data_IF_550811675799
#
_entry.id   IF_550811675799
#
_cell.length_a   1.000
_cell.length_b   1.000
_cell.length_c   1.000
_cell.angle_alpha   90.00
_cell.angle_beta   90.00
_cell.angle_gamma   90.00
#
_symmetry.space_group_name_H-M   'P 1'
#
loop_
_entity.id
_entity.type
_entity.pdbx_description
1 polymer ?
#
# COMPACT_ATOMS: atom_id res chain seq x y z
N UNK A 1 -6.99 24.09 9.41
CA UNK A 1 -6.65 21.95 9.51
C UNK A 1 -7.11 21.81 10.23
N UNK A 2 -7.98 20.76 10.64
CA UNK A 2 -8.34 19.85 11.69
C UNK A 2 -7.04 18.76 11.80
N UNK A 3 -6.57 18.75 13.12
CA UNK A 3 -5.77 17.36 13.40
C UNK A 3 -6.68 16.41 13.38
N UNK A 4 -6.17 15.31 12.21
CA UNK A 4 -7.21 14.24 12.64
C UNK A 4 -5.85 13.37 13.28
N UNK A 5 -6.44 13.04 14.99
CA UNK A 5 -5.93 12.46 15.62
C UNK A 5 -6.43 10.75 15.81
N UNK A 6 -5.16 9.81 15.61
CA UNK A 6 -5.47 8.57 15.44
C UNK A 6 -6.16 7.72 16.68
N UNK A 7 -7.20 7.05 16.04
CA UNK A 7 -7.75 6.24 17.29
C UNK A 7 -7.04 5.22 18.08
N UNK A 8 -6.30 5.57 19.15
CA UNK A 8 -5.64 3.39 19.64
C UNK A 8 -6.32 2.62 19.87
N UNK A 9 -5.53 1.27 19.14
CA UNK A 9 -6.58 0.54 18.71
C UNK A 9 -7.06 -0.39 20.33
N UNK A 10 -6.63 -0.07 21.03
CA UNK A 10 -6.95 -0.29 22.81
C UNK A 10 -8.79 0.09 22.82
N UNK A 11 -8.33 1.54 22.83
CA UNK A 11 -9.47 2.61 22.38
C UNK A 11 -10.91 2.26 22.00
N UNK A 12 -10.17 1.89 20.72
CA UNK A 12 -11.75 1.12 19.93
C UNK A 12 -12.07 -0.32 20.42
N UNK A 13 -11.21 -1.37 20.92
CA UNK A 13 -11.42 -2.16 21.70
C UNK A 13 -12.63 -2.22 22.84
N UNK A 14 -12.56 -1.38 23.40
CA UNK A 14 -13.04 -0.62 24.46
C UNK A 14 -14.74 -0.10 24.21
N UNK A 15 -14.56 0.63 23.01
CA UNK A 15 -15.69 1.07 22.62
C UNK A 15 -16.67 -0.17 21.69
N UNK A 16 -16.37 -0.74 21.18
CA UNK A 16 -16.80 -2.32 20.48
C UNK A 16 -17.47 -3.06 21.74
N UNK A 17 -16.26 -3.32 22.48
CA UNK A 17 -17.08 -3.84 23.75
C UNK A 17 -18.17 -3.32 24.50
N UNK A 18 -18.60 -2.33 24.64
CA UNK A 18 -19.48 -1.19 25.10
C UNK A 18 -20.60 -1.06 24.23
N UNK A 19 -20.14 -0.98 23.11
CA UNK A 19 -21.44 -1.08 21.93
C UNK A 19 -22.17 -2.58 21.80
N UNK A 20 -21.61 -3.26 22.12
CA UNK A 20 -22.46 -5.11 22.45
C UNK A 20 -23.30 -4.97 23.28
N UNK A 21 -22.89 -4.74 24.35
CA UNK A 21 -23.39 -4.21 25.54
C UNK A 21 -24.81 -3.07 25.40
N UNK A 22 -25.06 -2.82 24.18
CA UNK A 22 -25.80 -2.06 23.80
C UNK A 22 -25.94 -0.29 24.55
N UNK A 23 -24.77 -0.06 24.94
CA UNK A 23 -24.81 0.98 25.48
C UNK A 23 -24.38 2.20 24.83
N UNK A 24 -25.44 3.21 24.50
CA UNK A 24 -25.37 4.25 23.61
C UNK A 24 -24.90 5.90 23.55
N UNK A 25 -24.18 6.11 25.17
CA UNK A 25 -24.22 7.58 25.59
C UNK A 25 -22.23 7.35 25.48
N UNK A 26 -21.77 7.17 24.39
CA UNK A 26 -20.62 6.54 24.19
C UNK A 26 -19.69 7.99 23.30
N UNK A 27 -20.10 8.62 22.87
CA UNK A 27 -19.71 10.10 22.66
C UNK A 27 -19.21 10.89 23.79
N UNK A 28 -19.84 11.17 25.04
CA UNK A 28 -19.86 12.25 25.97
C UNK A 28 -19.09 11.23 26.83
N UNK A 29 -18.60 10.04 26.69
CA UNK A 29 -17.92 9.86 28.02
C UNK A 29 -16.73 9.31 27.70
N UNK A 30 -16.28 9.26 26.21
CA UNK A 30 -15.08 8.95 26.03
C UNK A 30 -14.78 10.72 25.06
N UNK A 31 -15.27 11.63 25.00
CA UNK A 31 -15.07 12.82 23.85
C UNK A 31 -14.98 12.58 22.62
N UNK A 32 -15.38 11.29 21.97
CA UNK A 32 -15.08 10.99 20.69
C UNK A 32 -16.05 11.40 19.40
N UNK A 33 -16.31 12.22 18.46
CA UNK A 33 -17.51 12.46 18.05
C UNK A 33 -18.36 11.02 17.79
N UNK A 34 -19.42 11.04 17.72
CA UNK A 34 -20.35 10.08 17.13
C UNK A 34 -20.16 9.58 15.66
N UNK A 35 -19.78 10.17 14.97
CA UNK A 35 -19.26 10.11 13.75
C UNK A 35 -18.27 8.67 13.38
N UNK A 36 -17.58 8.67 14.02
CA UNK A 36 -16.06 8.02 14.44
C UNK A 36 -16.78 6.92 14.95
N UNK A 37 -17.60 6.90 16.26
CA UNK A 37 -17.87 5.51 17.16
C UNK A 37 -19.11 4.59 15.81
N UNK A 38 -19.91 5.43 15.26
CA UNK A 38 -20.94 4.64 14.08
C UNK A 38 -19.93 4.12 12.59
N UNK A 39 -18.99 4.75 12.53
CA UNK A 39 -17.62 4.16 11.34
C UNK A 39 -17.27 3.27 12.02
N UNK A 40 -16.99 2.85 13.04
CA UNK A 40 -16.23 2.12 14.05
C UNK A 40 -16.99 1.12 14.03
N UNK A 41 -18.06 0.80 14.48
CA UNK A 41 -19.47 0.14 14.41
C UNK A 41 -19.30 -0.83 13.05
N UNK A 42 -19.77 0.00 12.31
CA UNK A 42 -19.91 -0.59 10.41
C UNK A 42 -18.93 -1.00 10.27
N UNK A 43 -17.90 -0.70 10.33
CA UNK A 43 -16.33 -1.55 9.89
C UNK A 43 -16.39 -3.06 10.35
N UNK A 44 -16.26 -2.87 11.96
CA UNK A 44 -16.84 -4.30 12.78
C UNK A 44 -17.54 -4.95 12.20
N UNK A 45 -18.86 -4.90 12.08
CA UNK A 45 -19.83 -5.77 11.82
C UNK A 45 -19.06 -6.27 10.47
N UNK A 46 -18.78 -5.41 9.31
CA UNK A 46 -17.81 -5.71 8.15
C UNK A 46 -17.03 -6.36 7.95
N UNK A 47 -15.72 -6.45 8.99
CA UNK A 47 -14.50 -6.76 8.82
C UNK A 47 -14.41 -8.03 10.24
N UNK A 48 -14.90 -7.70 10.69
CA UNK A 48 -15.04 -8.60 12.31
C UNK A 48 -13.70 -8.26 13.02
N UNK A 49 -12.97 -7.12 12.78
CA UNK A 49 -11.96 -7.05 13.22
C UNK A 49 -11.25 -5.46 13.76
N UNK A 50 -11.77 -5.46 15.12
CA UNK A 50 -11.33 -3.87 16.38
C UNK A 50 -10.08 -3.33 15.16
N UNK A 51 -9.16 -3.93 14.78
CA UNK A 51 -7.53 -3.99 14.46
C UNK A 51 -7.65 -3.18 13.10
N UNK A 52 -6.68 -2.19 12.90
CA UNK A 52 -6.71 -1.40 11.81
C UNK A 52 -5.71 -2.03 10.57
N UNK A 53 -7.02 -2.60 9.73
CA UNK A 53 -6.72 -3.17 8.35
C UNK A 53 -5.76 -2.49 7.29
N UNK A 54 -4.12 -2.84 7.57
CA UNK A 54 -3.41 -2.18 6.95
C UNK A 54 -3.60 -2.72 5.18
N UNK A 55 -4.10 -1.23 4.90
CA UNK A 55 -4.47 -1.05 3.20
C UNK A 55 -3.00 -1.46 2.10
N UNK A 56 -3.25 -2.85 1.30
CA UNK A 56 -2.38 -3.08 0.46
C UNK A 56 -1.53 -2.05 -0.31
N UNK A 57 -1.62 -0.92 -0.35
CA UNK A 57 -1.67 0.37 -0.96
C UNK A 57 -2.22 0.46 -2.45
N UNK A 58 -1.02 1.38 -3.19
CA UNK A 58 -1.69 1.27 -4.66
C UNK A 58 -1.02 0.06 -5.51
N UNK A 59 -1.72 -0.47 -6.43
CA UNK A 59 -1.30 -1.72 -7.31
C UNK A 59 -0.18 -1.32 -7.65
N UNK A 60 1.27 -2.02 -8.25
CA UNK A 60 2.29 -1.68 -9.09
C UNK A 60 1.99 -1.61 -10.52
N UNK A 61 2.59 -1.09 -11.44
CA UNK A 61 2.05 -0.82 -12.95
C UNK A 61 2.68 -2.52 -13.43
N UNK A 62 3.86 -2.99 -12.34
CA UNK A 62 4.20 -4.07 -13.35
C UNK A 62 4.35 -5.41 -12.34
N UNK A 63 4.08 -6.49 -13.11
CA UNK A 63 3.68 -7.77 -12.70
C UNK A 63 4.92 -8.50 -12.58
N UNK A 64 4.77 -9.63 -11.64
CA UNK A 64 5.74 -10.15 -11.09
C UNK A 64 6.68 -11.09 -12.15
N UNK A 65 6.16 -10.92 -13.05
CA UNK A 65 6.78 -11.54 -14.69
C UNK A 65 7.46 -10.84 -14.83
N UNK A 66 7.09 -9.25 -15.26
CA UNK A 66 7.85 -8.34 -15.94
C UNK A 66 8.92 -8.12 -15.19
N UNK A 67 8.88 -8.20 -13.99
CA UNK A 67 9.53 -7.79 -12.81
C UNK A 67 10.89 -8.92 -13.37
N UNK A 68 10.51 -10.23 -13.15
CA UNK A 68 11.53 -10.88 -13.57
C UNK A 68 11.98 -11.11 -15.22
N UNK A 69 11.46 -10.54 -16.33
CA UNK A 69 11.76 -10.51 -17.51
C UNK A 69 12.85 -9.21 -17.26
N UNK A 70 12.87 -7.75 -16.57
CA UNK A 70 13.56 -7.45 -16.58
C UNK A 70 15.27 -7.86 -15.60
N UNK A 71 15.02 -8.61 -14.85
CA UNK A 71 15.82 -9.32 -13.88
C UNK A 71 16.82 -10.05 -14.97
N UNK A 72 16.44 -10.88 -15.51
CA UNK A 72 16.95 -11.46 -16.85
C UNK A 72 17.68 -10.76 -17.93
N UNK A 73 16.89 -9.53 -18.51
CA UNK A 73 17.62 -8.90 -19.45
C UNK A 73 18.87 -8.29 -18.92
N UNK A 74 18.69 -7.19 -17.46
CA UNK A 74 19.49 -6.80 -17.33
C UNK A 74 21.10 -7.63 -16.61
N UNK A 75 20.73 -8.97 -16.59
CA UNK A 75 21.87 -10.00 -15.79
C UNK A 75 22.43 -10.57 -17.21
N UNK A 76 21.85 -10.02 -18.73
CA UNK A 76 22.17 -10.36 -20.14
C UNK A 76 22.93 -9.97 -20.60
N UNK A 77 22.41 -8.53 -20.28
CA UNK A 77 23.14 -7.09 -20.70
C UNK A 77 23.31 -6.12 -20.08
N UNK A 78 24.08 -6.72 -19.20
CA UNK A 78 24.92 -5.37 -18.06
C UNK A 78 25.46 -4.10 -18.25
N UNK A 79 25.29 -3.70 -19.66
CA UNK A 79 25.71 -2.32 -20.13
C UNK A 79 24.33 -1.40 -20.34
N UNK A 80 23.21 -2.11 -20.02
CA UNK A 80 22.06 -1.73 -21.01
C UNK A 80 21.55 -0.49 -19.87
N UNK A 81 21.02 0.71 -20.66
CA UNK A 81 20.59 1.44 -19.42
C UNK A 81 19.39 1.33 -18.80
N UNK A 82 18.94 1.90 -17.86
CA UNK A 82 17.46 1.45 -17.77
C UNK A 82 16.27 1.92 -18.50
N UNK A 83 16.80 3.13 -19.46
CA UNK A 83 15.84 3.87 -20.34
C UNK A 83 15.60 2.35 -21.70
N UNK A 84 16.71 1.60 -22.02
CA UNK A 84 16.89 0.83 -23.18
C UNK A 84 15.92 -0.55 -22.34
N UNK A 85 15.72 -0.83 -21.17
CA UNK A 85 15.33 -1.94 -20.71
C UNK A 85 13.40 -1.43 -20.63
N UNK A 86 13.42 -0.15 -20.20
CA UNK A 86 12.13 0.34 -20.41
C UNK A 86 11.41 0.07 -21.93
N UNK A 87 12.29 0.21 -22.60
CA UNK A 87 11.60 0.49 -24.49
C UNK A 87 11.97 -1.70 -24.67
N UNK A 88 12.29 -2.06 -24.37
CA UNK A 88 12.34 -3.26 -24.26
C UNK A 88 11.28 -4.50 -23.53
N UNK A 89 11.10 -3.40 -22.62
CA UNK A 89 9.66 -4.52 -21.77
C UNK A 89 8.69 -4.06 -22.59
N UNK A 90 8.52 -2.62 -22.80
CA UNK A 90 7.56 -2.09 -23.80
C UNK A 90 7.26 -2.67 -25.05
N UNK A 91 7.98 -3.05 -25.57
CA UNK A 91 8.16 -3.91 -26.92
C UNK A 91 7.68 -5.26 -26.87
N UNK A 92 7.90 -6.07 -25.78
CA UNK A 92 8.31 -6.80 -25.40
C UNK A 92 6.63 -7.62 -24.80
N UNK A 93 6.11 -6.32 -23.78
CA UNK A 93 5.01 -6.77 -23.39
C UNK A 93 3.53 -5.39 -23.33
N UNK A 94 4.17 -4.16 -23.81
CA UNK A 94 3.07 -3.54 -24.43
C UNK A 94 3.07 -2.20 -22.96
N UNK A 95 3.97 -2.75 -22.23
CA UNK A 95 4.03 -1.95 -21.03
C UNK A 95 4.71 -0.96 -20.30
N UNK A 96 4.16 0.13 -20.57
CA UNK A 96 5.02 1.66 -20.74
C UNK A 96 5.62 1.90 -18.74
N UNK A 97 6.80 1.89 -18.82
CA UNK A 97 7.17 1.93 -17.85
C UNK A 97 8.17 3.24 -17.46
N UNK A 98 8.01 4.21 -16.34
CA UNK A 98 9.65 5.27 -16.57
C UNK A 98 10.55 4.43 -16.09
N UNK A 99 11.66 5.00 -16.17
CA UNK A 99 13.13 4.88 -15.89
C UNK A 99 12.82 4.40 -14.91
N UNK A 100 12.99 5.63 -13.83
CA UNK A 100 12.12 5.40 -12.22
C UNK A 100 12.23 4.00 -11.93
N UNK A 101 10.80 3.36 -12.60
CA UNK A 101 10.59 2.71 -11.81
C UNK A 101 11.33 1.36 -12.56
N UNK A 102 11.95 1.26 -13.61
CA UNK A 102 12.96 0.19 -13.56
C UNK A 102 14.30 -0.25 -12.75
N UNK A 103 14.58 1.19 -12.39
CA UNK A 103 15.73 1.69 -10.92
C UNK A 103 15.25 0.92 -10.03
N UNK A 104 13.54 0.88 -9.73
CA UNK A 104 13.30 0.61 -8.25
C UNK A 104 13.35 -0.92 -8.67
N UNK A 105 12.81 -1.61 -9.95
CA UNK A 105 12.53 -3.00 -10.07
C UNK A 105 13.89 -3.19 -9.85
N UNK A 106 15.28 -2.95 -10.36
CA UNK A 106 16.45 -3.75 -10.44
C UNK A 106 17.04 -3.65 -9.33
N UNK A 107 17.09 -2.20 -8.04
CA UNK A 107 17.10 -1.95 -7.00
C UNK A 107 16.59 -3.13 -6.11
N UNK A 108 15.63 -3.72 -5.95
CA UNK A 108 14.50 -4.25 -4.84
C UNK A 108 14.94 -6.09 -5.01
N UNK A 109 16.03 -6.71 -6.65
CA UNK A 109 16.75 -7.40 -6.90
C UNK A 109 18.30 -7.40 -6.21
N UNK A 110 18.48 -6.05 -6.03
CA UNK A 110 19.82 -5.92 -6.12
C UNK A 110 20.69 -5.84 -7.38
N UNK A 111 19.89 -5.42 -8.54
CA UNK A 111 20.44 -5.27 -9.38
C UNK A 111 20.51 -3.95 -9.35
N UNK A 112 21.52 -2.80 -10.58
CA UNK A 112 21.64 -1.82 -11.29
C UNK A 112 21.84 -1.42 -12.93
N UNK A 113 21.02 -1.03 -13.55
CA UNK A 113 21.41 -0.40 -14.66
C UNK A 113 22.30 0.76 -14.85
N UNK A 114 23.13 0.33 -16.12
CA UNK A 114 24.77 1.33 -16.47
C UNK A 114 23.74 2.64 -15.95
N UNK A 115 24.19 3.64 -15.70
CA UNK A 115 23.79 5.45 -15.22
C UNK A 115 24.86 5.63 -17.01
N UNK A 116 23.91 6.49 -17.94
CA UNK A 116 24.17 7.83 -18.79
C UNK A 116 25.47 8.42 -18.73
N UNK A 117 26.57 8.41 -18.88
CA UNK A 117 27.25 9.77 -18.99
C UNK A 117 26.32 10.92 -19.30
#
# INVERSE_FOLDING_TARGET
>A
MAQRKHLDDFLRGRIIGRLECGRTQLSEELGIAQSVISRLWQRFQDDGNVSRCYSRGRPRVTTPNEDRYLAVTAKRNRRSTASDLSRQLSSATGTTVSRQTVYRRLGHIGLYARRPA
#
